data_IF_250359612005
#
_entry.id   IF_250359612005
#
_cell.length_a   1.000
_cell.length_b   1.000
_cell.length_c   1.000
_cell.angle_alpha   90.00
_cell.angle_beta   90.00
_cell.angle_gamma   90.00
#
_symmetry.space_group_name_H-M   'P 1'
#
loop_
_entity.id
_entity.type
_entity.pdbx_description
1 polymer ?
#
# COMPACT_ATOMS: atom_id res chain seq x y z
N UNK A 1 9.05 11.06 -17.54
CA UNK A 1 9.23 12.65 -16.80
C UNK A 1 10.95 12.95 -17.33
N UNK A 2 11.64 13.71 -17.90
CA UNK A 2 12.49 14.13 -19.01
C UNK A 2 13.44 15.06 -18.26
N UNK A 3 13.07 15.79 -16.90
CA UNK A 3 14.01 16.68 -16.09
C UNK A 3 15.09 15.65 -15.85
N UNK A 4 16.44 16.09 -15.43
CA UNK A 4 17.66 14.94 -14.90
C UNK A 4 17.77 15.26 -13.83
N UNK A 5 17.20 16.26 -12.68
CA UNK A 5 17.61 16.35 -11.07
C UNK A 5 16.31 15.52 -10.21
N UNK A 6 15.23 15.53 -11.27
CA UNK A 6 14.10 14.95 -10.21
C UNK A 6 14.05 12.91 -10.58
N UNK A 7 15.15 12.90 -11.89
CA UNK A 7 15.24 11.50 -11.92
C UNK A 7 16.85 10.99 -11.35
N UNK A 8 17.42 11.95 -11.18
CA UNK A 8 18.61 11.50 -10.45
C UNK A 8 18.34 11.33 -9.11
N UNK A 9 17.42 12.10 -8.48
CA UNK A 9 17.06 12.36 -6.99
C UNK A 9 16.10 10.98 -6.99
N UNK A 10 15.44 10.47 -7.51
CA UNK A 10 14.70 9.56 -7.85
C UNK A 10 13.34 10.54 -6.97
N UNK A 11 12.81 11.16 -7.49
CA UNK A 11 11.67 12.37 -7.15
C UNK A 11 10.41 11.65 -8.01
N UNK A 12 10.47 10.89 -9.11
CA UNK A 12 9.87 9.93 -9.77
C UNK A 12 10.13 8.93 -9.88
N UNK A 13 9.41 7.79 -9.21
CA UNK A 13 9.73 6.60 -8.55
C UNK A 13 8.70 5.45 -9.37
N UNK A 14 8.97 4.15 -8.97
CA UNK A 14 8.39 3.26 -9.82
C UNK A 14 7.81 2.48 -8.73
N UNK A 15 6.23 2.30 -8.90
CA UNK A 15 5.32 1.36 -8.35
C UNK A 15 4.70 0.51 -9.00
N UNK A 16 5.03 -0.68 -8.07
CA UNK A 16 4.36 -1.84 -9.30
C UNK A 16 2.73 -1.81 -8.81
N UNK A 17 1.71 -1.45 -9.24
CA UNK A 17 0.31 -1.78 -9.54
C UNK A 17 -0.36 -3.08 -9.75
N UNK A 18 -0.77 -3.72 -8.89
CA UNK A 18 -1.26 -5.28 -8.94
C UNK A 18 -2.79 -5.00 -9.76
N UNK A 19 -3.52 -3.84 -9.78
CA UNK A 19 -4.99 -3.81 -10.15
C UNK A 19 -4.30 -3.72 -11.91
N UNK A 20 -3.51 -3.60 -12.21
CA UNK A 20 -3.36 -3.57 -14.12
C UNK A 20 -1.67 -3.82 -14.16
N UNK A 21 -1.17 -5.32 -13.62
CA UNK A 21 -0.43 -5.80 -13.97
C UNK A 21 0.67 -5.38 -14.06
N UNK A 22 1.33 -4.24 -13.80
CA UNK A 22 2.48 -3.00 -14.36
C UNK A 22 2.67 -2.16 -13.34
N UNK A 23 4.16 -1.94 -13.15
CA UNK A 23 5.05 -0.61 -12.93
C UNK A 23 4.37 0.57 -13.11
N UNK A 24 3.85 1.90 -12.58
CA UNK A 24 3.75 2.85 -13.21
C UNK A 24 4.58 3.87 -12.47
N UNK A 25 4.72 5.00 -12.84
CA UNK A 25 5.27 6.56 -12.47
C UNK A 25 5.12 7.19 -11.58
N UNK A 26 5.18 6.96 -10.33
CA UNK A 26 4.67 7.92 -9.26
C UNK A 26 5.73 8.71 -8.70
N UNK A 27 4.96 9.62 -7.84
CA UNK A 27 6.00 10.84 -6.55
C UNK A 27 6.81 9.63 -5.99
N UNK A 28 8.11 9.94 -6.16
CA UNK A 28 9.46 9.72 -4.88
C UNK A 28 9.39 9.81 -3.45
N UNK A 29 9.78 8.92 -2.80
CA UNK A 29 9.87 9.49 -1.28
C UNK A 29 10.61 10.32 -0.97
N UNK A 30 9.93 11.12 -0.17
CA UNK A 30 10.67 12.64 0.11
C UNK A 30 10.34 12.90 1.49
N UNK A 31 11.27 13.63 2.81
CA UNK A 31 12.87 13.54 2.61
C UNK A 31 13.57 11.66 2.36
N UNK A 32 14.27 12.11 1.70
CA UNK A 32 15.53 11.04 1.66
C UNK A 32 16.04 10.78 2.95
N UNK A 33 15.85 9.97 3.70
CA UNK A 33 16.58 9.99 5.22
C UNK A 33 17.90 8.76 4.79
N UNK A 34 19.17 9.53 5.75
CA UNK A 34 20.11 8.25 5.29
C UNK A 34 20.35 7.42 6.60
N UNK A 35 19.63 7.40 7.43
CA UNK A 35 19.96 6.35 8.22
C UNK A 35 18.97 5.06 7.87
N UNK A 36 17.82 5.65 7.35
CA UNK A 36 16.04 4.35 7.56
C UNK A 36 15.77 5.16 6.05
N UNK A 37 16.40 5.18 4.98
CA UNK A 37 15.71 5.52 3.73
C UNK A 37 14.20 4.78 3.15
N UNK A 38 13.13 5.74 3.17
CA UNK A 38 11.88 4.47 2.83
C UNK A 38 11.82 3.63 1.59
N UNK A 39 11.13 2.77 1.45
CA UNK A 39 10.85 2.04 0.57
C UNK A 39 9.15 2.33 -0.10
N UNK A 40 8.77 2.20 -1.59
CA UNK A 40 7.96 2.03 -2.17
C UNK A 40 7.11 0.37 -1.92
N UNK A 41 6.61 0.17 -1.75
CA UNK A 41 6.24 -1.21 -1.01
C UNK A 41 4.83 -1.50 -2.73
N UNK A 42 3.87 -0.45 -2.64
CA UNK A 42 3.19 -1.11 -3.73
C UNK A 42 2.32 0.15 -4.37
N UNK A 43 1.84 0.27 -5.43
CA UNK A 43 1.19 1.37 -5.82
C UNK A 43 -0.68 1.37 -5.03
N UNK A 44 -0.76 0.89 -3.84
CA UNK A 44 -1.86 0.98 -3.07
C UNK A 44 -2.42 -0.63 -3.12
N UNK A 45 -3.43 -0.58 -2.08
CA UNK A 45 -3.98 -1.46 -2.33
C UNK A 45 -4.84 -1.83 -3.35
N UNK A 46 -5.78 -3.35 -3.80
CA UNK A 46 -6.18 -3.87 -5.10
C UNK A 46 -7.34 -3.42 -5.30
N UNK A 47 -7.90 -3.38 -3.59
CA UNK A 47 -9.77 -3.21 -3.60
C UNK A 47 -9.65 -2.89 -2.04
N UNK A 48 -10.60 -2.15 -1.24
CA UNK A 48 -10.90 -1.73 -0.19
C UNK A 48 -10.86 -2.91 1.08
N UNK A 49 -10.64 -3.29 1.76
CA UNK A 49 -10.39 -3.92 2.99
C UNK A 49 -9.37 -5.41 2.56
N UNK A 50 -8.38 -5.16 1.65
CA UNK A 50 -7.65 -6.04 1.31
C UNK A 50 -6.68 -6.88 2.77
N UNK A 51 -6.81 -5.53 4.29
CA UNK A 51 -5.92 -6.24 5.01
C UNK A 51 -6.83 -6.19 6.26
N UNK A 52 -8.13 -6.11 5.88
CA UNK A 52 -9.01 -6.69 6.67
C UNK A 52 -8.83 -8.18 7.85
N UNK A 53 -8.40 -8.95 6.98
CA UNK A 53 -8.49 -10.45 8.34
C UNK A 53 -7.19 -10.00 8.66
N UNK A 54 -5.99 -9.59 8.11
CA UNK A 54 -4.87 -9.86 9.32
C UNK A 54 -5.19 -8.78 10.18
N UNK A 55 -6.19 -7.03 10.02
CA UNK A 55 -5.79 -6.71 11.13
C UNK A 55 -7.12 -7.16 11.94
N UNK A 56 -8.40 -7.73 12.00
CA UNK A 56 -9.37 -8.35 12.69
C UNK A 56 -8.57 -9.10 13.52
N UNK A 57 -7.98 -10.25 12.94
CA UNK A 57 -7.66 -11.26 13.49
C UNK A 57 -6.40 -11.19 14.37
N UNK A 58 -5.16 -10.55 13.41
CA UNK A 58 -3.87 -10.86 13.88
C UNK A 58 -3.96 -9.52 15.14
N UNK A 59 -4.70 -8.61 14.47
CA UNK A 59 -4.12 -7.20 15.96
C UNK A 59 -4.95 -7.17 16.73
N UNK A 60 -6.57 -7.23 16.10
CA UNK A 60 -7.34 -7.14 17.52
C UNK A 60 -8.07 -8.36 17.75
N UNK A 61 -7.55 -9.83 17.27
CA UNK A 61 -7.98 -11.09 18.22
C UNK A 61 -9.40 -11.32 17.75
N UNK A 62 -9.79 -10.89 16.70
CA UNK A 62 -11.51 -11.36 16.44
C UNK A 62 -11.54 -13.03 16.04
N UNK A 63 -12.50 -13.60 16.27
CA UNK A 63 -12.61 -14.77 16.17
C UNK A 63 -13.39 -14.72 14.41
N UNK A 64 -13.37 -16.10 13.90
CA UNK A 64 -14.05 -15.84 12.05
C UNK A 64 -15.64 -15.95 12.65
N UNK A 65 -16.29 -15.93 13.84
CA UNK A 65 -17.37 -16.01 13.93
C UNK A 65 -18.08 -14.38 14.21
N UNK A 66 -16.81 -13.42 14.69
CA UNK A 66 -17.30 -12.43 14.99
C UNK A 66 -17.37 -11.37 13.62
N UNK A 67 -16.01 -11.67 12.51
CA UNK A 67 -16.22 -11.55 11.11
C UNK A 67 -17.12 -11.77 10.79
N UNK A 68 -17.78 -13.01 10.43
CA UNK A 68 -18.70 -12.83 9.96
C UNK A 68 -20.43 -12.65 10.43
N UNK A 69 -20.36 -12.33 11.51
CA UNK A 69 -21.40 -11.32 11.70
C UNK A 69 -21.28 -9.58 11.33
N UNK A 70 -19.80 -9.16 11.15
CA UNK A 70 -20.18 -7.88 10.95
C UNK A 70 -20.34 -8.22 9.22
N UNK A 71 -19.85 -9.53 8.59
CA UNK A 71 -20.19 -9.41 7.20
C UNK A 71 -21.39 -9.18 6.89
N UNK A 72 -22.60 -10.11 7.52
CA UNK A 72 -23.57 -10.40 7.76
C UNK A 72 -24.79 -8.94 8.16
N UNK A 73 -24.72 -8.38 8.83
CA UNK A 73 -24.47 -6.82 9.14
C UNK A 73 -24.37 -5.87 8.00
N UNK A 74 -23.41 -6.44 7.33
CA UNK A 74 -23.29 -5.59 6.06
C UNK A 74 -21.91 -4.28 6.29
N UNK A 75 -21.98 -4.13 7.51
CA UNK A 75 -20.67 -2.95 8.06
C UNK A 75 -19.17 -3.00 7.62
N UNK A 76 -18.78 -4.29 7.09
CA UNK A 76 -17.70 -4.58 6.64
C UNK A 76 -17.77 -5.12 4.96
#
# INVERSE_FOLDING_TARGET
VADPHLRERGMIAEHYDARIGRTVLGPGIVPRLTATPGRIRNAGPTQPGVDNDEVYRGVLGMTAEDIAELHAAGVI
#
